data_IF_221685187907
#
_entry.id   IF_221685187907
#
_cell.length_a   1.000
_cell.length_b   1.000
_cell.length_c   1.000
_cell.angle_alpha   90.00
_cell.angle_beta   90.00
_cell.angle_gamma   90.00
#
_symmetry.space_group_name_H-M   'P 1'
#
loop_
_entity.id
_entity.type
_entity.pdbx_description
1 polymer ?
#
# COMPACT_ATOMS: atom_id res chain seq x y z
N UNK A 1 -21.74 -9.97 -3.81
CA UNK A 1 -21.26 -9.13 -4.50
C UNK A 1 -19.82 -9.27 -4.10
N UNK A 2 -18.86 -8.92 -4.92
CA UNK A 2 -17.53 -8.29 -3.98
C UNK A 2 -17.22 -6.82 -3.44
N UNK A 3 -16.86 -6.96 -2.94
CA UNK A 3 -16.60 -6.17 -2.01
C UNK A 3 -15.60 -5.14 -3.13
N UNK A 4 -15.28 -3.92 -3.30
CA UNK A 4 -14.40 -3.27 -3.60
C UNK A 4 -12.61 -3.87 -2.59
N UNK A 5 -11.84 -3.91 -3.72
CA UNK A 5 -10.49 -4.34 -2.96
C UNK A 5 -9.91 -3.34 -2.35
N UNK A 6 -9.91 -3.29 -0.81
CA UNK A 6 -9.05 -1.98 -0.27
C UNK A 6 -7.88 -2.26 0.01
N UNK A 7 -6.77 -1.13 -0.69
CA UNK A 7 -5.55 -1.15 -0.51
C UNK A 7 -5.04 0.02 0.62
N UNK A 8 -4.05 -0.53 1.71
CA UNK A 8 -3.81 0.36 2.63
C UNK A 8 -2.21 0.86 2.10
N UNK A 9 -1.61 1.96 2.22
CA UNK A 9 -0.19 2.06 2.01
C UNK A 9 0.19 2.51 3.63
N UNK A 10 1.48 1.91 4.09
CA UNK A 10 1.66 2.96 5.40
C UNK A 10 3.38 3.04 4.61
N UNK A 11 3.20 4.83 5.36
CA UNK A 11 4.27 5.38 5.06
C UNK A 11 4.62 6.48 6.25
N UNK A 12 5.93 6.82 5.54
CA UNK A 12 6.11 8.40 6.50
C UNK A 12 6.80 9.58 5.60
N UNK A 13 6.95 10.38 6.45
CA UNK A 13 7.23 11.52 5.42
C UNK A 13 8.90 11.09 5.20
N UNK A 14 9.23 11.92 3.71
CA UNK A 14 10.16 11.68 3.64
C UNK A 14 10.67 10.43 2.97
N UNK A 15 9.89 9.61 2.81
CA UNK A 15 10.09 7.90 2.29
C UNK A 15 9.76 8.24 0.69
N UNK A 16 11.12 8.42 0.01
CA UNK A 16 11.56 8.11 -0.71
C UNK A 16 10.50 7.14 -1.95
N UNK A 17 10.77 5.99 -1.49
CA UNK A 17 10.22 4.45 -2.03
C UNK A 17 8.63 4.35 -1.95
N UNK A 18 8.58 4.73 -0.85
CA UNK A 18 6.88 5.28 -0.72
C UNK A 18 6.15 6.09 -1.15
N UNK A 19 6.80 7.42 -1.97
CA UNK A 19 6.53 8.36 -2.94
C UNK A 19 6.35 7.90 -4.45
N UNK A 20 7.45 6.25 -4.73
CA UNK A 20 6.81 5.59 -6.01
C UNK A 20 5.94 5.34 -5.72
N UNK A 21 5.75 3.90 -4.72
CA UNK A 21 4.43 3.37 -4.43
C UNK A 21 2.96 4.16 -4.80
N UNK A 22 3.29 5.28 -4.13
CA UNK A 22 1.82 6.08 -3.78
C UNK A 22 1.90 6.78 -5.22
N UNK A 23 2.38 6.94 -6.39
CA UNK A 23 2.45 7.55 -7.64
C UNK A 23 1.81 5.91 -8.28
N UNK A 24 2.64 5.21 -8.24
CA UNK A 24 1.92 3.80 -8.89
C UNK A 24 0.22 3.25 -8.72
N UNK A 25 -0.16 3.51 -6.94
CA UNK A 25 -1.61 3.02 -6.97
C UNK A 25 -1.97 4.36 -7.47
N UNK A 26 -1.63 5.47 -7.16
CA UNK A 26 -2.54 6.64 -8.02
C UNK A 26 -3.08 6.86 -9.46
N UNK A 27 -1.89 6.13 -9.89
CA UNK A 27 -1.96 5.57 -11.38
C UNK A 27 -2.84 4.63 -11.83
N UNK A 28 -2.92 3.47 -10.77
CA UNK A 28 -3.25 2.65 -11.23
C UNK A 28 -4.73 2.55 -11.14
N UNK A 29 -5.12 3.39 -9.81
CA UNK A 29 -6.43 3.44 -9.28
C UNK A 29 -7.46 3.98 -11.01
N UNK A 30 -7.09 4.60 -11.15
CA UNK A 30 -7.94 5.35 -12.38
C UNK A 30 -8.04 4.21 -13.36
N UNK A 31 -7.49 2.59 -13.49
CA UNK A 31 -8.19 1.68 -13.78
C UNK A 31 -9.49 1.14 -13.45
N UNK A 32 -9.18 1.40 -11.71
CA UNK A 32 -10.52 0.96 -11.13
C UNK A 32 -10.19 -1.08 -10.42
N UNK A 33 -11.31 -1.25 -9.67
CA UNK A 33 -11.00 -2.39 -9.53
C UNK A 33 -10.38 -2.37 -7.41
N UNK A 34 -10.22 -1.42 -7.29
CA UNK A 34 -10.01 -1.18 -5.96
C UNK A 34 -9.60 0.47 -5.35
N UNK A 35 -9.92 0.41 -3.81
CA UNK A 35 -9.78 1.92 -3.37
C UNK A 35 -8.25 1.47 -2.54
N UNK A 36 -8.03 2.63 -2.47
CA UNK A 36 -6.55 2.86 -1.52
C UNK A 36 -6.53 4.24 -0.53
N UNK A 37 -5.83 3.87 0.30
CA UNK A 37 -5.62 5.02 1.44
C UNK A 37 -4.10 4.69 1.81
N UNK A 38 -3.74 5.87 2.80
CA UNK A 38 -2.30 6.06 2.66
C UNK A 38 -2.17 6.51 4.49
N UNK A 39 -1.53 5.43 5.11
CA UNK A 39 -1.37 5.94 6.84
C UNK A 39 -0.21 6.31 6.94
N UNK A 40 0.27 7.00 7.57
CA UNK A 40 1.51 7.60 8.33
C UNK A 40 1.85 7.11 9.50
N UNK A 41 3.02 6.09 9.05
CA UNK A 41 3.11 5.30 10.77
C UNK A 41 4.03 6.38 11.59
N UNK A 42 3.50 7.41 11.53
CA UNK A 42 4.29 8.76 12.28
C UNK A 42 3.38 9.45 13.06
N UNK A 43 1.64 8.93 12.71
CA UNK A 43 0.64 9.66 13.31
C UNK A 43 0.46 8.65 14.55
N UNK A 44 1.35 7.03 14.90
CA UNK A 44 0.76 6.15 15.67
C UNK A 44 2.05 5.73 16.49
N UNK A 45 2.35 5.95 17.99
CA UNK A 45 3.46 4.90 17.94
C UNK A 45 3.33 3.56 17.82
N UNK A 46 3.03 2.92 17.50
CA UNK A 46 2.26 1.30 17.96
C UNK A 46 2.60 1.25 16.27
N UNK A 47 1.86 1.98 15.21
CA UNK A 47 2.67 1.88 13.65
C UNK A 47 4.07 1.77 13.68
N UNK A 48 4.50 2.98 14.01
CA UNK A 48 5.82 3.65 14.05
C UNK A 48 6.64 1.74 14.43
N UNK A 49 6.57 1.38 15.76
CA UNK A 49 7.57 0.21 16.53
C UNK A 49 7.14 -0.86 15.36
N UNK A 50 5.70 -0.86 14.50
CA UNK A 50 5.64 -2.25 13.69
C UNK A 50 6.03 -2.21 12.49
N UNK A 51 6.52 -0.84 11.64
CA UNK A 51 6.75 -0.87 10.34
C UNK A 51 8.21 0.25 9.90
N UNK A 52 8.76 0.75 11.43
CA UNK A 52 9.78 1.90 11.58
C UNK A 52 10.36 1.48 10.18
N UNK A 53 11.24 0.72 10.03
CA UNK A 53 12.03 0.65 8.59
C UNK A 53 11.29 -0.54 7.38
N UNK A 54 10.24 -0.53 7.82
CA UNK A 54 9.26 -2.05 6.65
C UNK A 54 8.81 -0.96 5.64
N UNK A 55 8.69 0.45 5.46
CA UNK A 55 7.46 1.35 5.00
C UNK A 55 8.41 1.41 3.59
N UNK A 56 8.11 1.47 2.54
CA UNK A 56 6.23 1.61 2.56
C UNK A 56 5.74 0.19 2.41
N UNK A 57 4.79 -0.31 3.35
CA UNK A 57 4.33 -1.34 3.47
C UNK A 57 2.78 -1.04 3.07
N UNK A 58 2.49 -2.22 1.97
CA UNK A 58 1.03 -2.33 1.41
C UNK A 58 0.22 -3.66 1.84
N UNK A 59 -0.90 -3.27 2.12
CA UNK A 59 -1.79 -4.30 2.54
C UNK A 59 -2.99 -4.44 1.76
N UNK A 60 -3.22 -5.58 0.92
CA UNK A 60 -4.50 -6.19 0.50
C UNK A 60 -5.47 -6.78 1.11
N UNK A 61 -6.62 -5.79 1.35
CA UNK A 61 -7.59 -6.95 1.88
C UNK A 61 -7.39 -7.09 2.97
N UNK A 62 -6.92 -6.39 4.09
CA UNK A 62 -6.30 -6.47 5.58
C UNK A 62 -5.04 -7.90 5.60
N UNK A 63 -4.35 -8.19 4.35
CA UNK A 63 -3.33 -9.17 4.43
C UNK A 63 -1.85 -8.15 4.15
N UNK A 64 -0.78 -8.44 4.32
CA UNK A 64 0.63 -7.53 3.96
C UNK A 64 0.52 -8.21 3.11
N UNK A 65 0.69 -7.60 1.66
CA UNK A 65 1.16 -7.38 0.58
C UNK A 65 2.45 -7.38 -0.13
N UNK A 66 3.14 -6.26 0.31
CA UNK A 66 4.57 -5.48 -0.42
C UNK A 66 5.32 -4.92 1.25
N UNK A 67 6.42 -4.74 0.69
CA UNK A 67 7.08 -4.58 1.82
C UNK A 67 8.26 -3.72 1.03
N UNK A 68 9.05 -2.36 1.34
CA UNK A 68 10.27 -1.69 0.57
C UNK A 68 9.65 -1.26 -1.02
N UNK A 69 9.55 -2.63 -1.44
CA UNK A 69 9.09 -1.66 -2.89
C UNK A 69 7.95 -2.89 -3.59
N UNK A 70 6.90 -2.48 -4.59
CA UNK A 70 6.07 -3.23 -5.19
C UNK A 70 5.82 -2.54 -6.38
N UNK A 71 5.95 -3.91 -7.27
CA UNK A 71 6.14 -3.46 -9.01
C UNK A 71 4.76 -3.48 -9.39
N UNK A 72 4.72 -2.28 -10.27
CA UNK A 72 2.72 -2.40 -10.92
C UNK A 72 2.64 -4.36 -11.33
N UNK A 73 3.24 -4.72 -11.83
CA UNK A 73 3.16 -6.18 -12.24
C UNK A 73 2.48 -6.90 -10.95
N UNK A 74 3.26 -7.34 -9.67
CA UNK A 74 2.98 -7.91 -9.28
C UNK A 74 1.88 -7.45 -8.00
N UNK A 75 2.02 -6.22 -8.20
CA UNK A 75 0.23 -5.40 -7.31
C UNK A 75 -1.00 -6.43 -8.52
N UNK A 76 -0.51 -5.58 -9.46
CA UNK A 76 -2.09 -6.09 -10.26
C UNK A 76 -2.32 -7.64 -9.91
N UNK A 77 -1.04 -8.15 -9.60
CA UNK A 77 -1.58 -9.82 -10.12
C UNK A 77 -2.34 -10.43 -8.24
N UNK A 78 -1.32 -9.47 -7.42
CA UNK A 78 -2.33 -10.28 -5.95
C UNK A 78 -3.10 -8.92 -6.03
N UNK A 79 -3.44 -7.99 -6.42
CA UNK A 79 -4.74 -7.75 -6.27
C UNK A 79 -6.22 -8.18 -7.01
N UNK A 80 -5.53 -9.15 -8.21
CA UNK A 80 -6.43 -10.36 -8.70
C UNK A 80 -6.66 -11.22 -8.03
N UNK A 81 -5.45 -12.28 -7.07
CA UNK A 81 -5.68 -13.16 -6.90
C UNK A 81 -6.96 -13.18 -5.69
N UNK A 82 -7.39 -14.35 -5.00
CA UNK A 82 -8.65 -14.64 -4.22
C UNK A 82 -7.79 -15.44 -3.06
#
# INVERSE_FOLDING_TARGET
>A
MPDPRQVVLYSRKGCHLCDQVKATLSRLETRGGFTWSEVDIDSDPELQQKFDQEVPVVFINGKKAFKYRMEERDFLRALGAR
#
